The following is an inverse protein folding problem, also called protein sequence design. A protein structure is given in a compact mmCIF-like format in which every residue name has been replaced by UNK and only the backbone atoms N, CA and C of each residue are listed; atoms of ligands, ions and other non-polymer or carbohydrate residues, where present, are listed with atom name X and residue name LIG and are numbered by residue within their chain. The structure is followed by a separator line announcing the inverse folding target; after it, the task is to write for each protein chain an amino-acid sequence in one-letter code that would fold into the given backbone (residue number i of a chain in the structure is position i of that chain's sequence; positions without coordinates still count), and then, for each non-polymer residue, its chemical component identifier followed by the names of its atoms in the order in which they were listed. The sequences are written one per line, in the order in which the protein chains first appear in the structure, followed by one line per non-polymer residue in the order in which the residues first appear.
data_IF_445866507114
#
_entry.id   IF_445866507114
#
_cell.length_a   1.000
_cell.length_b   1.000
_cell.length_c   1.000
_cell.angle_alpha   90.00
_cell.angle_beta   90.00
_cell.angle_gamma   90.00
#
_symmetry.space_group_name_H-M   'P 1'
#
loop_
_entity.id
_entity.type
_entity.pdbx_description
1 polymer ?
#
# COMPACT_ATOMS: atom_id res chain seq x y z
N UNK A 1 1.69 -14.99 3.32
CA UNK A 1 0.44 -14.71 3.02
C UNK A 1 0.14 -14.42 4.41
N UNK A 2 -0.56 -15.02 4.87
CA UNK A 2 -1.36 -14.81 6.24
C UNK A 2 -0.82 -14.45 7.21
N UNK A 3 0.98 -14.62 7.30
CA UNK A 3 1.32 -13.54 8.51
C UNK A 3 1.28 -12.33 7.95
N UNK A 4 1.54 -11.90 6.58
CA UNK A 4 1.93 -10.99 6.52
C UNK A 4 0.43 -9.73 6.40
N UNK A 5 -0.33 -10.49 6.42
CA UNK A 5 -2.33 -10.13 6.24
C UNK A 5 -2.41 -9.59 7.57
N UNK A 6 -2.13 -10.61 8.60
CA UNK A 6 -2.13 -10.36 10.00
C UNK A 6 -1.92 -9.23 10.51
N UNK A 7 -0.52 -8.98 10.06
CA UNK A 7 0.81 -7.91 10.37
C UNK A 7 0.50 -6.88 9.98
N UNK A 8 -0.43 -6.75 8.57
CA UNK A 8 -0.63 -5.41 8.21
C UNK A 8 -2.46 -5.24 8.72
N UNK A 9 -3.15 -5.94 8.89
CA UNK A 9 -4.29 -5.88 9.84
C UNK A 9 -3.62 -5.28 11.10
N UNK A 10 -2.93 -5.59 11.72
CA UNK A 10 -2.90 -4.91 13.15
C UNK A 10 -2.34 -3.79 13.20
N UNK A 11 -1.72 -3.48 12.15
CA UNK A 11 -1.09 -2.19 12.75
C UNK A 11 -1.89 -0.61 11.92
N UNK A 12 -2.42 -1.67 10.41
CA UNK A 12 -3.79 -0.70 10.17
C UNK A 12 -4.64 -0.90 11.69
N UNK A 13 -4.87 -1.45 12.16
CA UNK A 13 -6.48 -0.96 13.28
C UNK A 13 -5.58 -0.19 14.39
N UNK A 14 -4.37 -0.28 14.62
CA UNK A 14 -3.39 0.48 15.68
C UNK A 14 -3.15 1.52 14.82
N UNK A 15 -3.20 1.88 13.76
CA UNK A 15 -3.02 3.50 13.39
C UNK A 15 -4.50 4.46 13.06
N UNK A 16 -5.09 3.63 12.69
CA UNK A 16 -6.55 4.15 12.49
C UNK A 16 -7.11 4.62 13.98
N UNK A 17 -6.65 3.91 15.30
CA UNK A 17 -7.22 4.25 16.25
C UNK A 17 -6.54 5.32 17.00
N UNK A 18 -5.31 5.76 16.37
CA UNK A 18 -4.26 7.08 17.00
C UNK A 18 -3.89 7.80 16.25
N UNK A 19 -4.08 7.90 14.66
CA UNK A 19 -3.93 9.01 14.14
C UNK A 19 -5.42 9.71 13.30
N UNK A 20 -5.14 11.02 13.09
CA UNK A 20 -6.36 11.20 12.79
C UNK A 20 -6.74 10.64 11.24
N UNK A 21 -8.31 10.70 10.89
CA UNK A 21 -8.42 9.66 10.00
C UNK A 21 -8.25 9.83 8.52
N UNK A 22 -8.13 11.76 8.51
CA UNK A 22 -6.98 12.34 7.41
C UNK A 22 -6.41 11.83 6.98
N UNK A 23 -4.71 11.78 7.67
CA UNK A 23 -3.42 11.61 7.50
C UNK A 23 -3.34 9.90 7.35
N UNK A 24 -4.50 9.01 8.09
CA UNK A 24 -4.45 7.72 8.05
C UNK A 24 -5.09 7.68 6.45
N UNK A 25 -6.04 8.46 5.55
CA UNK A 25 -6.90 8.04 4.44
C UNK A 25 -5.74 8.55 3.13
N UNK A 26 -4.90 9.80 3.73
CA UNK A 26 -3.98 10.32 2.98
C UNK A 26 -2.50 8.97 2.18
N UNK A 27 -2.18 8.22 3.58
CA UNK A 27 -0.96 7.39 3.71
C UNK A 27 -1.69 5.94 2.94
N UNK A 28 -3.21 5.75 3.12
CA UNK A 28 -3.48 4.55 2.74
C UNK A 28 -3.93 4.89 1.20
N UNK A 29 -4.38 5.87 0.97
CA UNK A 29 -4.33 6.31 -0.81
C UNK A 29 -3.23 6.33 -1.55
N UNK A 30 -2.07 6.05 -1.00
CA UNK A 30 -0.66 6.28 -1.62
C UNK A 30 -0.13 5.02 -1.74
N UNK A 31 -1.07 3.80 -0.67
CA UNK A 31 -0.75 2.12 -0.98
C UNK A 31 -0.73 1.97 -2.74
N UNK A 32 -1.67 2.67 -3.74
CA UNK A 32 -1.09 2.07 -5.38
C UNK A 32 0.11 2.50 -5.81
N UNK A 33 0.61 3.88 -5.55
CA UNK A 33 2.04 4.50 -5.62
C UNK A 33 2.89 3.44 -5.46
N UNK A 34 3.04 2.71 -4.17
CA UNK A 34 3.60 2.05 -3.01
C UNK A 34 3.69 0.80 -3.82
N UNK A 35 2.67 0.28 -4.22
CA UNK A 35 2.81 -1.02 -5.11
C UNK A 35 3.04 -0.84 -6.31
N UNK A 36 3.20 0.25 -7.12
CA UNK A 36 3.85 0.53 -8.82
C UNK A 36 5.30 0.20 -8.15
N UNK A 37 5.90 1.53 -7.44
CA UNK A 37 7.44 1.24 -7.02
C UNK A 37 7.93 0.02 -6.96
N UNK A 38 7.04 -0.84 -5.63
CA UNK A 38 7.64 -2.01 -5.06
C UNK A 38 7.54 -3.45 -6.33
N UNK A 39 6.56 -3.38 -6.87
CA UNK A 39 6.32 -4.24 -8.19
C UNK A 39 7.34 -3.97 -9.52
N UNK A 40 7.85 -2.39 -9.78
CA UNK A 40 8.88 -2.33 -10.27
C UNK A 40 9.96 -2.76 -9.75
N UNK A 41 10.65 -2.76 -8.44
CA UNK A 41 11.68 -3.42 -7.90
C UNK A 41 11.80 -4.90 -8.13
N UNK A 42 10.33 -5.52 -8.21
CA UNK A 42 10.67 -7.12 -8.01
C UNK A 42 10.66 -7.60 -9.28
N UNK A 43 9.50 -6.98 -10.12
CA UNK A 43 9.19 -7.82 -11.49
C UNK A 43 9.86 -6.67 -12.70
N UNK A 44 10.74 -6.76 -13.34
CA UNK A 44 12.06 -6.22 -14.09
C UNK A 44 11.13 -6.08 -15.52
N UNK A 45 10.51 -7.21 -15.66
CA UNK A 45 9.68 -7.47 -17.29
C UNK A 45 8.84 -6.71 -17.39
N UNK A 46 7.93 -6.22 -16.55
CA UNK A 46 6.58 -5.37 -15.85
C UNK A 46 6.93 -4.11 -15.98
N UNK A 47 8.13 -3.71 -16.03
CA UNK A 47 8.56 -2.35 -15.60
C UNK A 47 8.17 -1.52 -17.11
N UNK A 48 7.15 -0.58 -17.33
CA UNK A 48 6.82 0.16 -18.25
C UNK A 48 7.01 1.87 -18.11
N UNK A 49 7.29 2.25 -18.91
CA UNK A 49 7.84 3.84 -17.76
C UNK A 49 6.35 4.70 -17.95
N UNK A 50 5.97 4.81 -19.30
CA UNK A 50 4.11 4.79 -19.14
C UNK A 50 3.75 4.84 -17.74
N UNK A 51 3.44 3.61 -17.37
CA UNK A 51 2.79 3.23 -15.87
C UNK A 51 3.53 4.02 -14.78
N UNK A 52 4.93 3.87 -14.63
CA UNK A 52 5.49 4.65 -13.71
C UNK A 52 5.90 5.93 -13.74
N UNK A 53 5.50 6.84 -14.85
CA UNK A 53 4.98 8.29 -14.79
C UNK A 53 3.84 8.33 -14.45
N UNK A 54 2.91 7.79 -14.96
CA UNK A 54 1.34 8.20 -14.34
C UNK A 54 0.91 7.65 -13.05
N UNK A 55 2.26 6.57 -12.24
CA UNK A 55 1.81 6.19 -10.62
C UNK A 55 2.29 7.52 -10.27
N UNK A 56 3.76 8.39 -10.73
CA UNK A 56 4.47 9.43 -10.38
C UNK A 56 2.86 10.71 -10.08
N UNK A 57 2.78 10.99 -11.33
CA UNK A 57 1.35 12.19 -11.11
C UNK A 57 0.44 11.84 -10.93
N UNK A 58 0.04 10.91 -11.07
CA UNK A 58 -1.07 10.43 -9.63
C UNK A 58 -0.80 10.77 -8.05
N UNK A 59 -0.01 10.55 -7.56
CA UNK A 59 1.07 10.21 -6.53
C UNK A 59 1.19 12.16 -5.81
N UNK A 60 1.52 12.52 -6.97
CA UNK A 60 1.76 14.43 -6.90
C UNK A 60 0.73 15.13 -6.48
N UNK A 61 -0.44 14.43 -7.75
CA UNK A 61 -1.77 15.31 -7.82
C UNK A 61 -3.01 14.55 -5.94
N UNK A 62 -2.77 13.45 -5.97
CA UNK A 62 -2.91 13.21 -4.51
C UNK A 62 -2.43 13.97 -3.42
N UNK A 63 -0.88 13.96 -3.26
CA UNK A 63 -0.49 14.59 -2.22
C UNK A 63 -0.95 16.27 -2.39
N UNK A 64 -0.79 16.77 -3.38
CA UNK A 64 -1.18 18.18 -3.45
C UNK A 64 -2.42 18.53 -3.40
N UNK A 65 -3.58 17.72 -3.65
CA UNK A 65 -4.96 17.61 -3.58
C UNK A 65 -5.63 18.06 -1.97
N UNK A 66 -4.70 16.95 -1.06
CA UNK A 66 -4.90 17.13 0.30
C UNK A 66 -3.92 17.97 1.21
N UNK A 67 -3.01 18.80 0.09
CA UNK A 67 -2.25 19.81 1.01
C UNK A 67 -2.70 20.86 1.63
N UNK A 68 -4.01 21.14 0.73
CA UNK A 68 -4.72 22.43 1.09
C UNK A 68 -5.71 22.01 1.98
N UNK A 69 -5.81 21.59 2.30
CA UNK A 69 -6.88 21.55 3.64
C UNK A 69 -6.84 21.08 5.15
N UNK A 70 -5.65 20.79 5.78
CA UNK A 70 -5.09 20.48 7.15
C UNK A 70 -3.07 20.65 6.88
N UNK A 71 -2.96 20.86 8.17
CA UNK A 71 -2.06 21.00 8.59
C UNK A 71 -1.46 19.50 8.65
N UNK A 72 -0.79 18.67 8.08
CA UNK A 72 -0.42 17.52 8.11
C UNK A 72 0.55 17.69 9.49
N UNK A 73 -0.66 17.17 10.56
CA UNK A 73 0.28 16.49 11.71
C UNK A 73 1.23 15.02 12.00
N UNK A 74 2.21 15.00 11.48
CA UNK A 74 2.77 13.81 11.32
C UNK A 74 3.32 13.30 12.76
N UNK A 75 2.14 12.28 13.35
CA UNK A 75 2.29 12.07 14.78
C UNK A 75 3.84 10.86 15.08
N UNK A 76 4.31 10.03 16.10
CA UNK A 76 4.82 8.90 15.57
C UNK A 76 3.67 7.61 15.45
N UNK A 77 2.40 7.54 15.37
CA UNK A 77 2.02 6.78 14.72
C UNK A 77 1.81 6.69 13.28
N UNK A 78 1.74 7.80 12.52
CA UNK A 78 2.00 8.01 11.23
C UNK A 78 2.70 7.04 10.32
N UNK A 79 4.00 6.83 11.00
CA UNK A 79 4.68 5.49 10.71
C UNK A 79 4.22 4.09 10.60
N UNK A 80 2.91 3.93 11.90
CA UNK A 80 2.72 2.20 11.82
C UNK A 80 1.93 2.48 10.46
N UNK A 81 1.06 3.62 10.12
CA UNK A 81 0.31 3.37 8.80
C UNK A 81 0.94 3.04 7.71
N UNK A 82 2.21 3.83 7.34
CA UNK A 82 2.92 3.37 6.18
C UNK A 82 3.34 2.27 6.39
N UNK A 83 4.16 1.80 7.55
CA UNK A 83 4.30 0.41 7.34
C UNK A 83 3.27 -0.87 7.24
N UNK A 84 2.12 -0.48 7.87
CA UNK A 84 1.06 -0.75 7.27
C UNK A 84 0.81 -0.89 5.63
N UNK A 85 0.79 -0.25 4.91
CA UNK A 85 0.41 0.45 3.53
C UNK A 85 1.88 0.01 2.90
N UNK A 86 2.91 -0.43 3.38
CA UNK A 86 3.89 -1.05 2.84
C UNK A 86 3.68 -2.63 2.78
N UNK A 87 3.27 -2.74 3.56
CA UNK A 87 3.27 -4.62 3.85
C UNK A 87 1.77 -4.95 2.92
N UNK A 88 0.78 -4.09 2.79
CA UNK A 88 -0.31 -4.42 2.03
C UNK A 88 0.31 -4.24 0.41
N UNK A 89 0.76 -3.01 0.42
CA UNK A 89 1.54 -3.64 -1.26
C UNK A 89 2.46 -4.28 -1.52
N UNK A 90 3.56 -5.01 -0.35
CA UNK A 90 4.08 -5.94 -0.59
C UNK A 90 2.99 -7.54 -0.65
N UNK A 91 2.25 -7.46 -0.19
CA UNK A 91 1.14 -8.62 0.18
C UNK A 91 0.58 -8.71 -1.25
N UNK A 92 0.33 -7.68 -2.02
CA UNK A 92 -0.39 -7.51 -3.72
C UNK A 92 0.68 -8.35 -4.36
N UNK A 93 2.08 -8.17 -4.55
CA UNK A 93 3.16 -8.79 -4.81
C UNK A 93 3.24 -10.02 -4.50
N UNK A 94 3.16 -10.81 -3.33
CA UNK A 94 3.24 -12.12 -2.88
C UNK A 94 2.10 -12.89 -3.90
N UNK A 95 0.95 -12.28 -3.91
CA UNK A 95 0.06 -12.87 -4.42
C UNK A 95 -0.33 -13.03 -5.97
N UNK A 96 0.48 -12.00 -6.32
CA UNK A 96 1.14 -12.19 -7.96
C UNK A 96 2.04 -13.34 -8.01
N UNK A 97 3.34 -13.49 -7.21
CA UNK A 97 4.11 -14.61 -7.27
C UNK A 97 3.77 -15.78 -7.29
N UNK A 98 2.26 -15.84 -5.92
CA UNK A 98 1.57 -16.99 -6.09
C UNK A 98 0.91 -17.72 -6.42
N UNK A 99 -0.18 -16.94 -7.55
CA UNK A 99 -0.60 -16.89 -9.01
C UNK A 99 0.15 -17.62 -10.07
N UNK A 100 1.52 -17.89 -9.93
CA UNK A 100 2.06 -18.82 -10.81
C UNK A 100 1.88 -20.44 -10.34
N UNK A 101 1.64 -20.52 -9.25
CA UNK A 101 1.62 -22.13 -8.44
C UNK A 101 -0.25 -22.29 -7.75
N UNK A 102 -0.71 -21.43 -7.73
CA UNK A 102 -2.03 -21.71 -7.02
C UNK A 102 -3.24 -21.01 -7.76
N UNK A 103 -4.43 -21.27 -8.09
CA UNK A 103 -5.73 -20.88 -8.59
C UNK A 103 -6.09 -19.71 -7.59
N UNK A 104 -6.66 -18.98 -8.04
CA UNK A 104 -7.10 -17.37 -7.51
C UNK A 104 -7.62 -18.18 -6.22
N UNK A 105 -9.32 -19.18 -6.63
CA UNK A 105 -9.95 -19.67 -5.51
C UNK A 105 -9.12 -20.36 -4.40
N UNK A 106 -7.61 -20.77 -4.84
CA UNK A 106 -6.73 -21.76 -3.92
C UNK A 106 -6.01 -20.78 -2.99
N UNK A 107 -5.79 -19.79 -3.15
CA UNK A 107 -5.16 -18.27 -3.09
C UNK A 107 -6.07 -17.45 -1.58
N UNK A 108 -7.31 -17.40 -2.58
CA UNK A 108 -8.29 -16.82 -1.43
C UNK A 108 -8.72 -17.92 -0.04
N UNK A 109 -8.58 -18.81 -0.61
CA UNK A 109 -8.61 -19.93 0.67
C UNK A 109 -7.63 -20.04 1.71
N UNK A 110 -6.62 -20.17 1.52
CA UNK A 110 -4.84 -19.65 2.47
C UNK A 110 -4.91 -18.17 2.35
N UNK A 111 -5.85 -17.50 2.06
CA UNK A 111 -5.66 -16.25 2.57
C UNK A 111 -6.66 -15.75 3.83
N UNK A 112 -7.64 -16.32 3.41
CA UNK A 112 -9.34 -15.98 4.73
C UNK A 112 -9.29 -17.05 5.72
#
# INVERSE_FOLDING_TARGET
MLAVAVGWNMLYYRSLKHESLQNFELILMLSPLATVILAALVFPEERQLSHFIAAIVAGAALVWSKFRRDHLQFSGWTWLAILAMLLMSGEAIFIKKSLVFFSPAGLYFIRT
#
